data_IF_326181651192
#
_entry.id   IF_326181651192
#
_cell.length_a   1.000
_cell.length_b   1.000
_cell.length_c   1.000
_cell.angle_alpha   90.00
_cell.angle_beta   90.00
_cell.angle_gamma   90.00
#
_symmetry.space_group_name_H-M   'P 1'
#
loop_
_entity.id
_entity.type
_entity.pdbx_description
1 polymer ?
#
# COMPACT_ATOMS: atom_id res chain seq x y z
N UNK A 1 -25.93 -22.40 20.34
CA UNK A 1 -26.56 -21.31 20.13
C UNK A 1 -27.75 -21.74 18.93
N UNK A 2 -28.47 -21.16 19.56
CA UNK A 2 -30.48 -21.34 18.98
C UNK A 2 -30.08 -21.18 17.38
N UNK A 3 -30.82 -21.97 16.46
CA UNK A 3 -30.78 -21.70 15.40
C UNK A 3 -31.24 -20.62 14.69
N UNK A 4 -32.43 -19.81 15.08
CA UNK A 4 -32.81 -18.45 15.04
C UNK A 4 -31.87 -17.38 15.16
N UNK A 5 -30.77 -17.48 16.33
CA UNK A 5 -29.88 -16.80 16.35
C UNK A 5 -28.41 -16.70 15.35
N UNK A 6 -28.37 -18.10 15.07
CA UNK A 6 -27.25 -17.91 13.55
C UNK A 6 -27.84 -17.74 12.80
N UNK A 7 -28.98 -17.89 12.45
CA UNK A 7 -29.55 -17.09 11.14
C UNK A 7 -30.02 -15.76 11.19
N UNK A 8 -30.09 -14.92 12.37
CA UNK A 8 -29.94 -13.79 12.07
C UNK A 8 -28.53 -13.28 11.94
N UNK A 9 -27.67 -13.63 12.59
CA UNK A 9 -25.89 -13.72 12.77
C UNK A 9 -25.59 -14.11 11.21
N UNK A 10 -26.05 -14.82 10.18
CA UNK A 10 -25.57 -14.78 8.99
C UNK A 10 -25.99 -13.86 8.05
N UNK A 11 -27.71 -13.10 8.75
CA UNK A 11 -28.53 -11.92 7.63
C UNK A 11 -27.59 -10.65 7.68
N UNK A 12 -26.71 -10.88 9.61
CA UNK A 12 -26.16 -9.45 9.52
C UNK A 12 -25.13 -8.98 8.62
N UNK A 13 -24.21 -10.41 9.07
CA UNK A 13 -22.89 -10.40 8.16
C UNK A 13 -23.00 -10.07 6.55
N UNK A 14 -24.04 -11.01 6.13
CA UNK A 14 -24.51 -10.33 4.37
C UNK A 14 -25.13 -8.81 4.04
N UNK A 15 -25.54 -8.63 5.09
CA UNK A 15 -25.98 -7.09 4.80
C UNK A 15 -24.94 -6.08 5.37
N UNK A 16 -23.81 -6.27 5.89
CA UNK A 16 -22.44 -5.65 6.27
C UNK A 16 -22.62 -5.91 5.17
N UNK A 17 -21.68 -6.86 4.65
CA UNK A 17 -21.12 -7.31 3.07
C UNK A 17 -21.22 -6.42 1.60
N UNK A 18 -22.76 -6.70 2.11
CA UNK A 18 -23.11 -6.00 0.78
C UNK A 18 -22.87 -4.55 0.94
N UNK A 19 -23.50 -3.98 2.30
CA UNK A 19 -22.93 -2.38 2.26
C UNK A 19 -21.47 -2.16 2.20
N UNK A 20 -20.49 -2.81 2.26
CA UNK A 20 -19.44 -2.79 2.97
C UNK A 20 -18.87 -2.31 0.88
N UNK A 21 -19.71 -3.46 -0.07
CA UNK A 21 -19.38 -3.46 -1.20
C UNK A 21 -19.74 -2.35 -2.25
N UNK A 22 -20.78 -2.05 -1.81
CA UNK A 22 -21.72 -0.34 -2.26
C UNK A 22 -20.72 0.90 -1.54
N UNK A 23 -20.28 0.47 -0.66
CA UNK A 23 -18.89 1.57 -0.32
C UNK A 23 -17.64 1.87 -1.36
N UNK A 24 -17.44 0.39 -1.69
CA UNK A 24 -16.05 0.40 -1.96
C UNK A 24 -16.53 0.83 -4.29
N UNK A 25 -17.90 0.89 -4.23
CA UNK A 25 -18.24 0.88 -5.90
C UNK A 25 -17.93 2.66 -6.16
N UNK A 26 -18.45 3.22 -5.35
CA UNK A 26 -18.49 5.11 -5.21
C UNK A 26 -16.78 5.62 -4.82
N UNK A 27 -16.30 4.56 -4.65
CA UNK A 27 -14.82 5.42 -4.45
C UNK A 27 -13.59 4.50 -4.87
N UNK A 28 -13.96 3.48 -5.63
CA UNK A 28 -13.06 2.45 -6.15
C UNK A 28 -12.05 3.27 -7.32
N UNK A 29 -11.33 4.26 -7.12
CA UNK A 29 -10.11 4.86 -8.05
C UNK A 29 -9.74 3.34 -8.86
N UNK A 30 -9.49 3.25 -10.08
CA UNK A 30 -8.90 1.99 -10.67
C UNK A 30 -7.83 1.14 -9.92
N UNK A 31 -7.98 0.18 -8.89
CA UNK A 31 -7.35 -0.34 -8.39
C UNK A 31 -6.03 -0.58 -9.59
N UNK A 32 -4.82 0.27 -8.79
CA UNK A 32 -3.77 0.35 -9.98
C UNK A 32 -2.94 -0.88 -10.69
N UNK A 33 -2.76 -0.90 -11.68
CA UNK A 33 -2.09 -1.98 -12.41
C UNK A 33 -0.64 -2.39 -11.41
N UNK A 34 -0.19 -3.34 -11.10
CA UNK A 34 1.13 -3.58 -11.08
C UNK A 34 1.99 -2.18 -11.40
N UNK A 35 2.15 -2.60 -13.07
CA UNK A 35 2.46 -1.29 -14.04
C UNK A 35 2.98 -0.20 -13.40
N UNK A 36 1.58 0.66 -12.60
CA UNK A 36 1.21 1.44 -12.80
C UNK A 36 1.82 1.97 -11.58
N UNK A 37 1.76 0.88 -10.33
CA UNK A 37 2.73 0.97 -9.42
C UNK A 37 4.34 1.05 -9.15
N UNK A 38 4.86 0.54 -10.17
CA UNK A 38 5.96 0.39 -10.22
C UNK A 38 6.50 1.55 -11.73
N UNK A 39 5.58 1.81 -12.33
CA UNK A 39 6.39 3.31 -13.11
C UNK A 39 6.90 4.28 -12.85
N UNK A 40 6.16 5.02 -11.51
CA UNK A 40 7.17 5.80 -10.77
C UNK A 40 8.00 5.47 -10.49
N UNK A 41 8.10 4.54 -9.72
CA UNK A 41 9.51 3.79 -8.95
C UNK A 41 10.72 3.53 -10.40
N UNK A 42 10.58 3.20 -11.24
CA UNK A 42 10.95 2.64 -12.33
C UNK A 42 12.04 3.56 -13.11
N UNK A 43 11.07 5.06 -13.37
CA UNK A 43 11.62 6.45 -13.83
C UNK A 43 12.40 7.25 -12.97
N UNK A 44 13.26 6.45 -11.54
CA UNK A 44 13.69 6.77 -10.85
C UNK A 44 14.93 5.96 -10.85
N UNK A 45 16.12 6.44 -11.68
CA UNK A 45 17.23 5.54 -11.64
C UNK A 45 18.15 4.87 -10.25
N UNK A 46 18.43 3.88 -10.08
CA UNK A 46 18.25 2.81 -9.08
C UNK A 46 17.87 2.91 -7.64
N UNK A 47 16.25 3.44 -7.75
CA UNK A 47 15.31 3.44 -6.83
C UNK A 47 14.58 1.54 -6.91
N UNK A 48 14.25 0.76 -8.44
CA UNK A 48 13.98 -0.31 -8.14
C UNK A 48 14.64 -1.17 -7.93
N UNK A 49 16.52 -0.94 -7.42
CA UNK A 49 17.04 -1.56 -6.76
C UNK A 49 17.30 -0.98 -5.28
N UNK A 50 17.00 -0.10 -5.06
CA UNK A 50 17.16 0.27 -3.67
C UNK A 50 15.85 -0.62 -2.96
N UNK A 51 14.49 -0.21 -3.70
CA UNK A 51 13.24 -1.10 -3.01
C UNK A 51 13.62 -2.72 -3.27
N UNK A 52 14.27 -3.34 -3.69
CA UNK A 52 14.86 -4.69 -3.48
C UNK A 52 15.50 -4.99 -2.57
N UNK A 53 16.28 -3.84 -2.18
CA UNK A 53 16.78 -4.39 -0.89
C UNK A 53 16.60 -3.78 0.56
N UNK A 54 15.34 -3.14 0.09
CA UNK A 54 15.06 -2.93 1.06
C UNK A 54 13.73 -4.08 1.78
N UNK A 55 13.57 -4.83 0.65
CA UNK A 55 12.85 -6.33 1.01
C UNK A 55 13.72 -6.92 1.86
N UNK A 56 14.80 -6.91 2.39
CA UNK A 56 15.96 -7.08 2.90
C UNK A 56 16.46 -6.48 4.28
N UNK A 57 15.60 -5.04 4.52
CA UNK A 57 15.40 -4.19 5.44
C UNK A 57 17.06 -3.50 5.38
N UNK A 58 17.32 -3.69 3.96
CA UNK A 58 18.05 -2.50 3.70
C UNK A 58 17.71 -1.25 3.13
N UNK A 59 17.55 -0.07 3.68
CA UNK A 59 17.22 0.60 3.06
C UNK A 59 18.66 1.87 2.40
N UNK A 60 19.28 1.11 2.18
CA UNK A 60 20.62 2.29 1.83
C UNK A 60 20.15 2.44 0.55
N UNK A 61 20.40 3.39 -0.22
CA UNK A 61 19.99 3.83 -1.50
C UNK A 61 18.69 4.27 -1.90
N UNK A 62 17.73 4.21 -0.88
CA UNK A 62 16.51 5.27 -0.62
C UNK A 62 17.00 6.16 -1.41
N UNK A 63 17.18 7.41 -2.04
CA UNK A 63 17.50 8.78 -2.27
C UNK A 63 16.48 9.48 -2.17
N UNK A 64 16.55 11.02 -1.82
CA UNK A 64 15.24 11.73 -2.35
C UNK A 64 14.29 11.33 -2.94
N UNK A 65 14.67 11.25 -4.66
CA UNK A 65 13.93 11.32 -5.79
C UNK A 65 13.11 10.08 -5.43
N UNK A 66 13.95 8.85 -5.09
CA UNK A 66 13.35 7.44 -4.77
C UNK A 66 11.99 8.33 -3.62
N UNK A 67 12.31 8.58 -3.18
CA UNK A 67 11.53 8.60 -1.50
C UNK A 67 9.85 9.74 -1.97
N UNK A 68 10.43 10.56 -2.92
CA UNK A 68 9.59 11.50 -3.64
C UNK A 68 8.22 10.52 -4.66
N UNK A 69 9.13 9.73 -5.49
CA UNK A 69 7.98 8.68 -6.29
C UNK A 69 7.50 8.05 -5.19
N UNK A 70 7.95 7.34 -3.98
CA UNK A 70 7.00 6.49 -3.04
C UNK A 70 5.91 7.26 -2.25
N UNK A 71 6.29 8.41 -2.03
CA UNK A 71 5.23 8.97 -1.40
C UNK A 71 3.98 9.52 -2.65
N UNK A 72 3.92 9.77 -3.31
CA UNK A 72 3.34 9.95 -4.84
C UNK A 72 2.83 8.50 -4.97
N UNK A 73 3.05 7.23 -4.59
CA UNK A 73 1.97 6.09 -5.05
C UNK A 73 0.79 6.62 -4.25
N UNK A 74 -0.19 5.83 -4.27
CA UNK A 74 -1.73 5.57 -3.83
C UNK A 74 -1.36 4.08 -2.76
N UNK A 75 -1.97 4.45 -1.95
CA UNK A 75 -1.80 3.62 -0.60
C UNK A 75 -2.16 2.24 -0.92
N UNK A 76 -2.66 1.65 -2.11
CA UNK A 76 -3.22 0.05 -2.37
C UNK A 76 -2.56 -0.09 -3.39
N UNK A 77 -1.01 0.74 -3.47
CA UNK A 77 0.24 0.25 -4.57
C UNK A 77 1.19 -0.56 -3.41
N UNK A 78 1.23 0.20 -2.35
CA UNK A 78 1.95 -0.61 -1.00
C UNK A 78 1.87 -1.67 -1.00
N UNK A 79 0.55 -3.09 -1.06
CA UNK A 79 1.00 -4.33 -0.86
C UNK A 79 0.95 -5.02 -2.01
N UNK A 80 1.07 -4.18 -3.27
CA UNK A 80 1.41 -4.96 -4.50
C UNK A 80 2.92 -4.85 -4.73
N UNK A 81 3.76 -3.65 -4.09
CA UNK A 81 5.08 -3.76 -4.45
C UNK A 81 5.76 -4.88 -3.05
N UNK A 82 4.71 -4.68 -1.96
CA UNK A 82 5.42 -5.67 -0.54
C UNK A 82 4.56 -6.96 -0.59
N UNK A 83 4.21 -7.41 -1.15
CA UNK A 83 3.60 -8.55 -0.78
C UNK A 83 3.19 -9.18 -0.04
N UNK A 84 4.63 -9.80 0.78
CA UNK A 84 4.99 -10.50 1.76
C UNK A 84 5.64 -9.87 2.57
N UNK A 85 5.52 -8.36 2.91
CA UNK A 85 6.07 -7.98 3.96
C UNK A 85 5.32 -6.13 4.33
N UNK A 86 4.38 -6.89 4.97
CA UNK A 86 3.37 -5.86 5.66
C UNK A 86 3.97 -4.41 6.21
N UNK A 87 5.43 -4.64 7.00
CA UNK A 87 5.56 -3.98 7.51
C UNK A 87 6.92 -2.82 6.60
N UNK A 88 6.84 -3.57 5.75
CA UNK A 88 7.97 -2.82 4.94
C UNK A 88 7.39 -1.56 4.10
N UNK A 89 6.34 -1.33 3.85
CA UNK A 89 5.84 0.00 3.50
C UNK A 89 5.82 1.19 5.12
N UNK A 90 5.67 0.76 6.06
CA UNK A 90 6.07 1.50 7.22
C UNK A 90 7.31 1.97 7.16
N UNK A 91 7.98 1.03 7.13
CA UNK A 91 9.35 1.83 7.09
C UNK A 91 10.20 2.72 6.33
N UNK A 92 9.51 2.10 5.11
CA UNK A 92 9.87 3.07 3.85
C UNK A 92 9.41 4.39 3.87
N UNK A 93 8.00 4.43 4.41
CA UNK A 93 7.49 5.51 4.87
C UNK A 93 8.24 6.51 5.56
N UNK A 94 8.68 5.99 6.92
CA UNK A 94 9.67 6.24 8.19
C UNK A 94 10.72 6.93 7.59
N UNK A 95 11.46 6.05 6.79
CA UNK A 95 12.88 6.39 6.21
C UNK A 95 12.34 7.44 5.21
N UNK A 96 11.73 7.47 4.30
CA UNK A 96 11.09 8.61 2.93
C UNK A 96 10.82 10.15 4.05
N UNK A 97 9.40 9.91 5.24
CA UNK A 97 10.23 11.22 6.09
C UNK A 97 11.17 11.56 6.89
N UNK A 98 11.89 10.55 7.17
CA UNK A 98 13.58 11.51 7.46
C UNK A 98 14.09 12.40 6.49
N UNK A 99 14.63 11.92 5.35
CA UNK A 99 14.84 12.92 4.18
C UNK A 99 13.95 13.90 3.91
N UNK A 100 12.68 14.27 3.88
CA UNK A 100 12.49 15.47 3.72
C UNK A 100 12.18 16.26 4.93
N UNK A 101 13.19 16.11 5.89
CA UNK A 101 13.15 17.01 7.06
C UNK A 101 14.73 17.81 6.78
N UNK A 102 15.38 17.09 6.06
CA UNK A 102 16.71 18.11 5.44
C UNK A 102 16.78 19.31 4.73
N UNK A 103 15.87 19.68 4.94
CA UNK A 103 15.12 20.82 4.14
C UNK A 103 14.61 21.89 4.53
N UNK A 104 14.62 22.08 5.80
CA UNK A 104 14.57 23.37 7.06
C UNK A 104 15.42 23.95 7.53
#
# INVERSE_FOLDING_TARGET
METKQVKVMFLILSVIMALACRHQSEAQSPVPSPEACFAPIKSVKGCPEALERVKYGDFKGLGKDCCHAINGLPGDCFPIIFPQKPFAAYFVKRHCRGQSADFS
#
